data_IF_341787113208
#
_entry.id   IF_341787113208
#
_cell.length_a   1.000
_cell.length_b   1.000
_cell.length_c   1.000
_cell.angle_alpha   90.00
_cell.angle_beta   90.00
_cell.angle_gamma   90.00
#
_symmetry.space_group_name_H-M   'P 1'
#
loop_
_entity.id
_entity.type
_entity.pdbx_description
1 polymer ?
#
# COMPACT_ATOMS: atom_id res chain seq x y z
N UNK A 1 -20.45 -3.25 13.07
CA UNK A 1 -20.48 -2.36 11.98
C UNK A 1 -19.20 -1.59 11.47
N UNK A 2 -18.85 -1.75 12.37
CA UNK A 2 -16.87 -0.60 12.72
C UNK A 2 -16.08 -1.74 11.58
N UNK A 3 -16.25 -2.81 11.41
CA UNK A 3 -15.21 -3.70 10.73
C UNK A 3 -15.71 -3.53 9.33
N UNK A 4 -16.37 -3.88 8.68
CA UNK A 4 -17.54 -3.38 7.31
C UNK A 4 -17.21 -2.49 6.87
N UNK A 5 -16.66 -1.04 7.83
CA UNK A 5 -16.78 -0.05 7.17
C UNK A 5 -15.21 -0.11 6.74
N UNK A 6 -14.23 -0.74 7.60
CA UNK A 6 -12.83 -0.51 7.58
C UNK A 6 -12.14 -1.55 6.27
N UNK A 7 -13.41 -2.89 6.31
CA UNK A 7 -13.43 -3.69 4.86
C UNK A 7 -13.48 -2.77 3.46
N UNK A 8 -14.58 -2.10 3.73
CA UNK A 8 -15.16 -1.10 2.43
C UNK A 8 -13.67 -0.17 2.27
N UNK A 9 -12.93 0.32 3.42
CA UNK A 9 -12.13 1.73 3.38
C UNK A 9 -10.57 0.68 2.53
N UNK A 10 -10.30 -0.58 3.13
CA UNK A 10 -9.65 -1.29 2.54
C UNK A 10 -9.85 -1.43 0.51
N UNK A 11 -10.96 -2.27 0.74
CA UNK A 11 -11.11 -2.58 -0.59
C UNK A 11 -10.86 -1.36 -1.24
N UNK A 12 -11.40 -0.07 -1.47
CA UNK A 12 -10.99 1.34 -1.92
C UNK A 12 -9.38 1.39 -2.32
N UNK A 13 -9.06 1.52 -1.51
CA UNK A 13 -7.56 1.52 -1.27
C UNK A 13 -6.83 0.92 -2.23
N UNK A 14 -6.81 -0.69 -2.54
CA UNK A 14 -6.64 -1.78 -3.25
C UNK A 14 -7.06 -1.24 -4.39
N UNK A 15 -8.16 -1.03 -4.63
CA UNK A 15 -8.75 -0.67 -5.92
C UNK A 15 -8.32 0.27 -6.75
N UNK A 16 -8.04 1.44 -5.82
CA UNK A 16 -8.03 2.84 -6.75
C UNK A 16 -5.92 2.38 -6.75
N UNK A 17 -5.53 1.23 -5.95
CA UNK A 17 -3.76 1.21 -6.26
C UNK A 17 -3.62 0.71 -7.76
N UNK A 18 -4.44 -0.55 -7.96
CA UNK A 18 -4.67 -1.66 -9.50
C UNK A 18 -4.12 -0.38 -10.36
N UNK A 19 -4.35 0.65 -10.61
CA UNK A 19 -4.47 1.31 -12.10
C UNK A 19 -3.44 2.40 -11.86
N UNK A 20 -3.26 2.56 -10.52
CA UNK A 20 -2.20 3.83 -9.94
C UNK A 20 -1.02 3.02 -10.28
N UNK A 21 -0.74 2.00 -9.27
CA UNK A 21 1.26 1.31 -9.68
C UNK A 21 0.92 0.88 -11.24
N UNK A 22 -0.50 0.71 -12.03
CA UNK A 22 0.22 -0.37 -13.36
C UNK A 22 0.23 1.21 -14.66
N UNK A 23 -0.24 2.25 -14.23
CA UNK A 23 -0.12 3.51 -15.22
C UNK A 23 0.54 4.39 -14.03
N UNK A 24 1.56 4.63 -13.21
CA UNK A 24 2.07 5.18 -12.54
C UNK A 24 3.25 4.82 -12.21
N UNK A 25 3.27 3.94 -11.02
CA UNK A 25 4.51 3.68 -10.47
C UNK A 25 5.17 3.28 -11.48
N UNK A 26 4.36 1.73 -11.96
CA UNK A 26 5.56 0.99 -12.92
C UNK A 26 6.42 1.97 -14.19
N UNK A 27 5.67 3.24 -14.54
CA UNK A 27 6.79 3.75 -15.21
C UNK A 27 8.43 4.30 -14.67
N UNK A 28 8.17 3.82 -13.30
CA UNK A 28 9.44 3.71 -13.14
C UNK A 28 11.16 2.99 -13.20
N UNK A 29 10.10 1.57 -13.63
CA UNK A 29 10.87 0.50 -13.98
C UNK A 29 10.79 -0.01 -15.69
N UNK A 30 9.48 0.17 -15.95
CA UNK A 30 9.32 0.15 -17.67
C UNK A 30 10.13 1.17 -18.40
N UNK A 31 10.50 0.39 -19.30
CA UNK A 31 10.93 1.36 -20.85
C UNK A 31 9.59 2.38 -20.82
N UNK A 32 9.64 4.07 -21.38
CA UNK A 32 8.81 5.01 -21.69
C UNK A 32 8.15 4.61 -23.11
N UNK A 33 8.79 3.96 -24.02
CA UNK A 33 8.21 3.35 -25.21
C UNK A 33 6.92 2.44 -24.77
N UNK A 34 6.97 1.58 -23.57
CA UNK A 34 5.39 0.47 -23.24
C UNK A 34 4.08 1.84 -23.11
N UNK A 35 4.56 3.12 -22.40
CA UNK A 35 3.71 4.02 -22.18
C UNK A 35 3.08 4.89 -23.05
N UNK A 36 1.91 5.18 -22.88
CA UNK A 36 1.26 6.21 -24.13
C UNK A 36 1.41 7.40 -23.50
N UNK A 37 1.31 8.62 -24.28
CA UNK A 37 2.03 9.67 -24.31
C UNK A 37 0.99 10.60 -22.73
N UNK A 38 -0.51 10.41 -22.72
CA UNK A 38 -0.97 11.08 -21.64
C UNK A 38 -0.71 10.88 -20.62
N UNK A 39 0.00 9.08 -19.77
CA UNK A 39 0.17 8.90 -19.22
C UNK A 39 1.64 9.41 -18.66
N UNK A 40 2.45 9.56 -19.47
CA UNK A 40 3.99 10.20 -19.12
C UNK A 40 3.97 11.64 -18.87
N UNK A 41 2.29 12.28 -19.69
CA UNK A 41 2.12 13.47 -19.38
C UNK A 41 1.77 13.70 -18.12
N UNK A 42 0.93 13.32 -17.57
CA UNK A 42 0.34 13.08 -16.24
C UNK A 42 1.45 13.19 -15.14
N UNK A 43 2.43 11.93 -15.41
CA UNK A 43 3.37 12.08 -14.56
C UNK A 43 4.60 13.21 -14.48
N UNK A 44 4.82 13.60 -15.35
CA UNK A 44 6.07 14.76 -15.47
C UNK A 44 4.85 16.03 -15.11
N UNK A 45 3.99 15.95 -15.17
CA UNK A 45 3.01 16.89 -14.40
C UNK A 45 2.69 16.96 -13.13
N UNK A 46 2.54 15.47 -12.29
CA UNK A 46 2.78 15.39 -10.83
C UNK A 46 4.07 15.62 -10.40
N UNK A 47 5.12 15.07 -11.14
CA UNK A 47 6.69 15.35 -10.17
C UNK A 47 6.83 16.74 -9.88
N UNK A 48 6.42 17.54 -11.26
CA UNK A 48 6.28 19.21 -11.29
C UNK A 48 5.66 19.70 -10.03
N UNK A 49 4.26 19.50 -9.66
CA UNK A 49 3.39 20.14 -9.26
C UNK A 49 3.84 20.10 -7.55
N UNK A 50 4.10 18.67 -7.40
CA UNK A 50 4.73 17.74 -6.17
C UNK A 50 6.08 18.14 -5.70
N UNK A 51 6.72 18.51 -6.91
CA UNK A 51 7.99 18.43 -6.70
C UNK A 51 8.46 17.02 -5.92
N UNK A 52 7.93 15.61 -6.81
CA UNK A 52 8.62 14.37 -6.61
C UNK A 52 9.67 14.20 -7.93
N UNK A 53 11.10 14.14 -7.67
CA UNK A 53 12.09 13.96 -8.57
C UNK A 53 11.98 12.25 -8.76
N UNK A 54 11.82 11.62 -7.71
CA UNK A 54 11.81 9.90 -7.73
C UNK A 54 10.75 9.51 -8.53
N UNK A 55 10.02 9.83 -9.19
CA UNK A 55 9.27 9.07 -10.18
C UNK A 55 9.59 9.34 -11.61
N UNK A 56 10.48 10.97 -11.74
CA UNK A 56 10.85 10.88 -13.01
C UNK A 56 12.30 10.51 -13.11
N UNK A 57 13.11 10.35 -12.04
CA UNK A 57 14.49 10.23 -11.95
C UNK A 57 14.84 8.98 -11.11
N UNK A 58 14.52 8.05 -10.59
CA UNK A 58 14.16 7.49 -9.58
C UNK A 58 15.99 6.58 -9.10
N UNK A 59 16.13 7.31 -7.77
CA UNK A 59 16.91 6.48 -7.09
C UNK A 59 17.10 5.03 -7.35
N UNK A 60 18.29 4.01 -7.43
CA UNK A 60 18.07 2.51 -7.37
C UNK A 60 17.75 1.80 -6.53
N UNK A 61 17.62 2.71 -5.07
CA UNK A 61 16.84 1.87 -4.39
C UNK A 61 15.32 2.26 -4.35
N UNK A 62 15.14 3.26 -4.79
CA UNK A 62 13.67 3.55 -5.02
C UNK A 62 12.78 2.51 -5.71
N UNK A 63 14.03 2.52 -7.14
CA UNK A 63 13.56 0.92 -7.88
C UNK A 63 13.48 -0.27 -7.29
N UNK A 64 14.00 -0.61 -6.30
CA UNK A 64 13.93 -1.78 -5.91
C UNK A 64 12.73 -1.72 -5.36
N UNK A 65 12.35 -0.69 -4.30
CA UNK A 65 10.90 -1.03 -3.76
C UNK A 65 9.67 -0.78 -4.95
N UNK A 66 9.63 -0.42 -5.94
CA UNK A 66 9.21 -0.53 -7.30
C UNK A 66 8.64 -1.33 -7.74
N UNK A 67 10.06 -2.38 -7.59
CA UNK A 67 10.44 -3.67 -8.23
C UNK A 67 9.26 -4.91 -7.09
N UNK A 68 9.50 -4.74 -5.96
CA UNK A 68 8.85 -5.32 -5.26
C UNK A 68 7.52 -5.03 -4.73
N UNK A 69 6.77 -3.66 -5.01
CA UNK A 69 5.60 -3.25 -5.30
C UNK A 69 5.28 -4.14 -6.58
N UNK A 70 5.92 -4.35 -7.85
CA UNK A 70 5.46 -4.86 -8.77
C UNK A 70 5.04 -6.67 -8.85
N UNK A 71 5.87 -6.91 -8.29
CA UNK A 71 6.17 -8.25 -8.11
C UNK A 71 5.14 -9.01 -7.02
N UNK A 72 5.31 -8.76 -6.01
CA UNK A 72 4.73 -9.20 -4.25
C UNK A 72 3.19 -8.41 -4.45
N UNK A 73 3.00 -6.56 -4.53
CA UNK A 73 2.14 -6.02 -4.17
C UNK A 73 0.96 -6.16 -5.32
N UNK A 74 1.40 -5.97 -6.51
CA UNK A 74 0.26 -5.37 -7.58
C UNK A 74 -0.33 -6.98 -7.62
N UNK A 75 -0.05 -8.05 -8.10
CA UNK A 75 -0.96 -9.52 -7.60
C UNK A 75 -1.36 -9.18 -6.44
N UNK A 76 -1.25 -9.09 -5.42
CA UNK A 76 -1.82 -8.86 -4.25
C UNK A 76 -3.11 -8.19 -4.33
N UNK A 77 -3.26 -6.87 -5.09
CA UNK A 77 -3.72 -6.17 -4.70
C UNK A 77 -5.69 -6.46 -5.08
N UNK A 78 -5.82 -7.50 -6.17
CA UNK A 78 -6.88 -8.10 -6.74
C UNK A 78 -7.67 -8.63 -5.65
N UNK A 79 -6.41 -9.58 -5.02
CA UNK A 79 -7.04 -10.76 -4.27
C UNK A 79 -7.71 -9.94 -2.95
N UNK A 80 -6.95 -8.96 -2.37
CA UNK A 80 -7.13 -8.28 -1.50
C UNK A 80 -8.50 -7.31 -1.77
N UNK A 81 -8.50 -6.58 -2.81
CA UNK A 81 -9.38 -5.80 -3.24
C UNK A 81 -11.16 -6.86 -3.18
N UNK A 82 -10.65 -7.92 -3.70
CA UNK A 82 -11.92 -9.29 -3.48
C UNK A 82 -12.45 -9.36 -2.44
N UNK A 83 -11.11 -9.86 -1.29
CA UNK A 83 -11.72 -10.03 0.02
C UNK A 83 -12.25 -9.14 0.68
N UNK A 84 -11.59 -7.72 0.83
CA UNK A 84 -12.54 -7.00 1.39
C UNK A 84 -13.75 -6.96 0.75
N UNK A 85 -14.15 -6.45 -0.22
CA UNK A 85 -15.36 -6.48 -0.68
C UNK A 85 -16.36 -7.48 -0.33
N UNK A 86 -15.91 -8.60 -0.63
CA UNK A 86 -16.62 -9.43 -0.04
C UNK A 86 -17.29 -9.18 1.20
N UNK A 87 -15.88 -9.41 2.23
CA UNK A 87 -16.10 -9.28 3.62
C UNK A 87 -15.77 -10.80 4.12
N UNK A 88 -15.39 -10.63 5.67
CA UNK A 88 -15.58 -12.27 6.43
C UNK A 88 -14.34 -13.29 6.00
N UNK A 89 -13.49 -12.76 5.24
CA UNK A 89 -12.70 -13.52 4.25
C UNK A 89 -11.47 -13.77 5.29
N UNK A 90 -11.30 -14.46 6.12
CA UNK A 90 -10.36 -14.96 7.00
C UNK A 90 -9.11 -15.12 6.60
N UNK A 91 -9.26 -15.66 5.80
CA UNK A 91 -8.05 -16.37 4.98
C UNK A 91 -6.90 -14.99 4.67
N UNK A 92 -7.63 -13.65 4.38
CA UNK A 92 -7.01 -12.49 3.85
C UNK A 92 -5.96 -12.01 5.28
N UNK A 93 -5.82 -12.32 6.06
CA UNK A 93 -5.42 -12.14 7.60
C UNK A 93 -4.01 -12.03 6.96
N UNK A 94 -3.37 -13.18 7.15
CA UNK A 94 -1.98 -13.05 7.20
C UNK A 94 -1.19 -12.85 5.93
N UNK A 95 -1.75 -13.33 4.57
CA UNK A 95 -1.27 -11.95 3.36
C UNK A 95 -1.28 -10.81 3.71
N UNK A 96 -2.71 -10.06 4.19
CA UNK A 96 -2.55 -8.87 4.75
C UNK A 96 -1.87 -8.48 5.74
N UNK A 97 -1.32 -9.03 6.70
CA UNK A 97 -0.03 -8.34 7.42
C UNK A 97 0.82 -8.40 6.73
N UNK A 98 1.56 -9.16 6.16
CA UNK A 98 2.92 -9.48 5.19
C UNK A 98 2.87 -8.12 4.58
N UNK A 99 1.67 -7.86 3.67
CA UNK A 99 1.75 -6.61 2.35
C UNK A 99 1.73 -5.18 3.68
N UNK A 100 1.10 -5.32 4.72
CA UNK A 100 1.13 -4.19 5.43
C UNK A 100 2.23 -3.86 6.11
N UNK A 101 3.03 -4.60 6.70
CA UNK A 101 4.30 -4.76 6.83
C UNK A 101 5.79 -4.53 6.12
N UNK A 102 5.38 -4.61 4.50
CA UNK A 102 6.47 -4.67 3.93
C UNK A 102 6.13 -3.30 3.36
N UNK A 103 4.65 -2.66 3.05
CA UNK A 103 4.51 -1.54 2.87
C UNK A 103 5.04 -0.54 3.69
N UNK A 104 4.77 -0.26 5.48
CA UNK A 104 5.01 0.36 6.05
C UNK A 104 6.64 0.34 6.33
N UNK A 105 7.46 -0.85 5.79
CA UNK A 105 9.23 -1.00 6.01
C UNK A 105 9.89 -0.08 4.58
N UNK A 106 8.55 0.08 3.70
CA UNK A 106 9.42 0.65 2.15
C UNK A 106 9.02 1.93 2.17
N UNK A 107 7.83 2.60 3.09
CA UNK A 107 7.60 3.71 3.11
C UNK A 107 8.29 4.66 4.19
N UNK A 108 8.71 4.06 5.17
CA UNK A 108 9.83 5.04 5.82
C UNK A 108 10.72 5.56 5.50
N UNK A 109 11.23 5.04 4.77
CA UNK A 109 12.92 5.11 3.94
C UNK A 109 12.10 6.20 3.09
N UNK A 110 11.52 6.18 2.56
CA UNK A 110 11.12 7.05 1.31
C UNK A 110 10.70 8.87 2.40
N UNK A 111 9.74 8.50 3.19
CA UNK A 111 9.23 9.73 3.77
C UNK A 111 10.50 10.25 4.12
N UNK A 112 11.79 9.15 4.68
CA UNK A 112 12.58 10.07 5.38
C UNK A 112 13.91 10.63 4.60
N UNK A 113 13.54 9.82 3.41
CA UNK A 113 14.42 10.92 2.14
C UNK A 113 13.14 11.82 1.64
N UNK A 114 12.38 11.91 1.61
CA UNK A 114 11.70 13.41 1.21
C UNK A 114 11.88 14.83 2.34
N UNK A 115 11.82 13.70 3.54
CA UNK A 115 12.03 15.02 5.10
C UNK A 115 13.43 15.32 5.03
N UNK A 116 14.67 14.57 4.98
CA UNK A 116 15.96 15.20 5.31
C UNK A 116 16.77 14.94 4.02
N UNK A 117 16.05 14.34 2.91
CA UNK A 117 17.52 14.32 1.81
C UNK A 117 17.47 15.65 1.18
N UNK A 118 18.98 15.95 1.22
CA UNK A 118 19.24 17.55 0.29
C UNK A 118 18.68 17.16 -1.56
N UNK A 119 17.51 17.25 -2.29
CA UNK A 119 17.71 17.41 -3.42
C UNK A 119 18.01 18.35 -4.07
N UNK A 120 18.75 17.94 -5.09
CA UNK A 120 19.46 18.52 -6.36
C UNK A 120 17.90 19.48 -7.11
N UNK A 121 18.69 20.89 -7.59
CA UNK A 121 17.98 22.16 -8.23
C UNK A 121 17.59 21.64 -9.77
N UNK A 122 18.57 20.83 -10.13
CA UNK A 122 19.03 19.97 -11.71
C UNK A 122 18.98 18.58 -11.77
N UNK A 123 18.67 17.68 -12.62
CA UNK A 123 17.50 18.39 -13.65
C UNK A 123 16.24 18.47 -13.85
N UNK A 124 15.73 17.35 -12.54
CA UNK A 124 14.60 17.53 -11.66
C UNK A 124 15.18 18.51 -9.88
N UNK A 125 13.79 19.45 -9.98
CA UNK A 125 14.35 20.02 -8.68
C UNK A 125 13.07 19.28 -7.60
N UNK A 126 13.64 18.54 -6.65
CA UNK A 126 13.08 17.74 -5.59
C UNK A 126 12.05 19.55 -4.27
N UNK A 127 11.85 18.74 -3.53
CA UNK A 127 11.46 19.74 -2.64
C UNK A 127 12.23 20.32 -1.47
N UNK A 128 12.19 21.73 -2.16
CA UNK A 128 13.41 22.85 -1.53
C UNK A 128 12.77 23.33 -0.04
N UNK A 129 11.47 23.70 -0.16
CA UNK A 129 10.99 23.99 1.79
C UNK A 129 10.32 23.07 2.64
N UNK A 130 10.34 23.79 3.47
CA UNK A 130 9.24 22.80 4.34
C UNK A 130 8.04 22.61 4.37
N UNK A 131 7.35 23.68 3.60
CA UNK A 131 6.11 23.47 3.19
C UNK A 131 6.04 22.44 2.03
N UNK A 132 7.21 22.28 0.98
CA UNK A 132 6.61 21.57 -0.66
C UNK A 132 7.04 20.10 0.36
N UNK A 133 8.06 19.88 1.66
CA UNK A 133 8.28 18.33 1.78
C UNK A 133 6.96 18.02 2.95
N UNK A 134 5.97 19.18 3.60
CA UNK A 134 5.05 18.46 4.37
C UNK A 134 4.20 17.84 3.09
N UNK A 135 3.86 18.75 1.98
CA UNK A 135 2.99 18.85 1.04
C UNK A 135 3.15 17.04 0.44
N UNK A 136 4.37 17.14 -0.21
CA UNK A 136 5.06 15.84 -0.80
C UNK A 136 4.76 14.78 0.26
N UNK A 137 4.90 14.92 1.54
CA UNK A 137 4.58 13.79 3.02
C UNK A 137 3.38 13.28 2.99
N UNK A 138 2.47 14.73 2.41
CA UNK A 138 1.13 13.92 2.40
C UNK A 138 0.37 13.25 1.48
N UNK A 139 1.12 13.43 0.03
CA UNK A 139 0.61 12.59 -0.71
C UNK A 139 1.15 11.04 -0.72
N UNK A 140 1.82 10.82 0.03
CA UNK A 140 2.28 9.32 0.03
C UNK A 140 1.61 9.04 1.96
N UNK A 141 1.75 9.77 2.85
CA UNK A 141 1.08 9.58 3.77
C UNK A 141 -0.49 8.23 4.29
N UNK A 142 -1.03 8.72 2.85
CA UNK A 142 -2.48 7.56 3.20
C UNK A 142 -1.76 6.16 2.69
N UNK A 143 -0.66 6.01 1.89
CA UNK A 143 0.04 4.98 1.99
C UNK A 143 1.12 4.34 2.32
N UNK A 144 0.89 5.41 3.96
CA UNK A 144 1.31 4.31 5.14
C UNK A 144 0.47 4.16 6.28
N UNK A 145 -0.40 5.13 6.13
CA UNK A 145 -1.50 4.95 6.90
C UNK A 145 -2.49 4.01 7.10
N UNK A 146 -2.90 3.45 5.58
CA UNK A 146 -4.09 2.75 5.49
C UNK A 146 -3.15 1.36 5.70
N UNK A 147 -2.15 0.88 5.49
CA UNK A 147 -1.30 -0.17 5.39
C UNK A 147 -1.11 -0.39 7.07
N UNK A 148 -1.20 0.59 7.95
CA UNK A 148 -0.73 0.05 8.97
C UNK A 148 -1.81 0.12 10.05
N UNK A 149 -3.36 0.72 9.58
CA UNK A 149 -4.61 0.80 9.69
C UNK A 149 -4.97 -0.66 9.38
N UNK A 150 -5.04 -1.05 8.43
CA UNK A 150 -5.20 -2.52 8.18
C UNK A 150 -4.52 -3.85 8.77
N UNK A 151 -3.11 -3.37 9.25
CA UNK A 151 -1.81 -4.15 10.02
C UNK A 151 -2.66 -4.72 11.18
N UNK A 152 -2.72 -2.86 12.09
CA UNK A 152 -3.62 -3.20 13.26
C UNK A 152 -4.85 -3.47 13.19
N UNK A 153 -5.61 -3.97 12.28
CA UNK A 153 -7.10 -4.80 11.96
C UNK A 153 -6.87 -5.96 12.19
N UNK A 154 -5.97 -6.78 11.34
CA UNK A 154 -5.54 -7.99 10.78
C UNK A 154 -4.96 -8.53 12.30
N UNK A 155 -4.28 -7.67 13.32
CA UNK A 155 -4.07 -8.38 14.48
C UNK A 155 -4.79 -8.12 15.68
N UNK A 156 -5.86 -7.21 15.20
CA UNK A 156 -6.10 -6.67 16.87
C UNK A 156 -7.95 -7.03 16.89
N UNK A 157 -8.20 -7.41 15.26
CA UNK A 157 -9.83 -7.89 15.12
C UNK A 157 -10.07 -9.01 15.79
N UNK A 158 -10.83 -9.19 16.32
CA UNK A 158 -11.29 -10.56 16.65
C UNK A 158 -12.29 -11.38 15.42
N UNK A 159 -12.66 -10.76 14.27
CA UNK A 159 -13.05 -11.51 13.03
C UNK A 159 -12.15 -12.34 12.27
N UNK A 160 -10.78 -11.43 12.93
CA UNK A 160 -10.05 -12.35 11.69
C UNK A 160 -8.92 -13.30 12.70
N UNK A 161 -9.10 -12.93 14.11
CA UNK A 161 -8.36 -13.82 15.00
C UNK A 161 -8.88 -15.28 14.89
N UNK A 162 -7.83 -16.41 14.53
CA UNK A 162 -7.96 -18.00 14.38
C UNK A 162 -8.61 -18.12 15.81
N UNK A 163 -8.51 -17.78 17.08
CA UNK A 163 -8.86 -18.02 18.38
C UNK A 163 -9.99 -18.22 19.06
N UNK A 164 -11.33 -17.64 18.19
CA UNK A 164 -12.37 -17.49 18.20
C UNK A 164 -13.24 -18.83 18.24
N UNK A 165 -12.93 -20.03 17.73
CA UNK A 165 -13.36 -20.89 17.63
C UNK A 165 -12.27 -22.47 17.84
N UNK A 166 -12.51 -23.13 19.21
CA UNK A 166 -12.45 -25.25 19.62
C UNK A 166 -12.84 -24.97 20.71
N UNK A 167 -13.70 -25.23 21.02
CA UNK A 167 -13.74 -26.16 22.61
C UNK A 167 -15.15 -25.68 22.96
N UNK A 168 -16.45 -25.74 22.92
CA UNK A 168 -17.56 -26.11 23.89
C UNK A 168 -18.49 -27.00 22.72
N UNK A 169 -18.28 -28.16 22.37
CA UNK A 169 -19.22 -29.10 22.32
C UNK A 169 -19.70 -30.35 23.44
N UNK A 170 -20.99 -29.84 24.00
CA UNK A 170 -21.23 -30.77 25.11
C UNK A 170 -21.06 -32.15 25.25
N UNK A 171 -20.23 -32.93 25.85
CA UNK A 171 -19.98 -34.33 26.23
C UNK A 171 -21.22 -34.94 26.06
N UNK A 172 -21.46 -35.83 24.97
CA UNK A 172 -22.88 -36.82 24.92
C UNK A 172 -22.17 -37.31 26.27
N UNK A 173 -23.40 -37.94 27.49
CA UNK A 173 -23.36 -38.28 28.81
C UNK A 173 -23.41 -39.99 27.70
N UNK A 174 -22.63 -40.84 28.08
CA UNK A 174 -22.70 -42.15 27.80
C UNK A 174 -23.44 -42.62 29.10
N UNK A 175 -25.34 -43.03 29.22
CA UNK A 175 -25.51 -43.77 30.20
C UNK A 175 -25.12 -45.33 29.38
N UNK A 176 -24.58 -45.78 30.39
CA UNK A 176 -24.15 -47.43 30.51
C UNK A 176 -24.67 -48.70 31.29
N UNK A 177 -25.90 -49.03 31.11
CA UNK A 177 -26.38 -49.91 31.88
C UNK A 177 -26.00 -50.99 32.51
#
# INVERSE_FOLDING_TARGET
>A
MSIRVLELIFFFYFATHIPITLFIDLQALLPEHVYPQPLKDVLKWYAADFRDPMVLDPPEWFKSFVFCEALLQTPFFPVAAYAFLKGGCKWIRTPAIVYSTHVATTLIPILAHILFYQFPLKPHPGPQTVQERWLLVSIYAPYLLVPLLLLLTMLMSSTYNPTSKSGSMPAKAKKKN
#
